data_IF_658201296992
#
_entry.id   IF_658201296992
#
_cell.length_a   1.000
_cell.length_b   1.000
_cell.length_c   1.000
_cell.angle_alpha   90.00
_cell.angle_beta   90.00
_cell.angle_gamma   90.00
#
_symmetry.space_group_name_H-M   'P 1'
#
loop_
_entity.id
_entity.type
_entity.pdbx_description
1 polymer ?
#
# COMPACT_ATOMS: atom_id res chain seq x y z
N UNK A 1 -21.50 7.13 -7.57
CA UNK A 1 -21.54 7.19 -6.28
C UNK A 1 -19.88 7.25 -6.85
N UNK A 2 -18.87 8.00 -6.45
CA UNK A 2 -17.58 7.99 -6.47
C UNK A 2 -16.96 6.93 -5.64
N UNK A 3 -16.80 5.91 -5.73
CA UNK A 3 -16.58 4.72 -4.52
C UNK A 3 -14.96 4.21 -4.92
N UNK A 4 -14.79 4.39 -6.06
CA UNK A 4 -13.54 3.33 -6.58
C UNK A 4 -12.44 2.98 -6.23
N UNK A 5 -12.20 4.21 -5.58
CA UNK A 5 -10.49 4.06 -4.57
C UNK A 5 -10.82 3.15 -3.40
N UNK A 6 -11.81 3.73 -2.70
CA UNK A 6 -12.58 2.87 -1.76
C UNK A 6 -12.62 1.00 -2.23
N UNK A 7 -13.33 0.82 -3.08
CA UNK A 7 -13.88 -0.33 -3.33
C UNK A 7 -12.34 -0.80 -3.94
N UNK A 8 -11.46 -0.87 -4.62
CA UNK A 8 -10.22 -1.02 -5.01
C UNK A 8 -9.33 -1.65 -3.81
N UNK A 9 -9.19 -0.72 -2.97
CA UNK A 9 -8.26 -0.59 -1.94
C UNK A 9 -9.34 -1.95 -0.32
N UNK A 10 -10.49 -1.54 -0.17
CA UNK A 10 -11.47 -2.07 0.60
C UNK A 10 -11.45 -4.04 0.34
N UNK A 11 -11.67 -3.95 -1.00
CA UNK A 11 -11.68 -5.90 -1.42
C UNK A 11 -10.10 -6.82 -1.29
N UNK A 12 -9.14 -5.56 -2.03
CA UNK A 12 -7.87 -6.50 -1.23
C UNK A 12 -7.73 -6.49 0.42
N UNK A 13 -7.96 -5.65 0.94
CA UNK A 13 -8.10 -5.54 2.33
C UNK A 13 -8.89 -6.71 3.03
N UNK A 14 -10.20 -7.15 2.34
CA UNK A 14 -11.19 -8.09 2.89
C UNK A 14 -10.52 -9.42 2.45
N UNK A 15 -9.93 -9.52 1.27
CA UNK A 15 -9.54 -10.56 0.64
C UNK A 15 -8.11 -11.00 1.07
N UNK A 16 -7.29 -10.34 1.81
CA UNK A 16 -6.28 -10.79 2.49
C UNK A 16 -6.85 -10.83 4.01
N UNK A 17 -7.73 -10.43 4.95
CA UNK A 17 -8.58 -10.78 5.93
C UNK A 17 -9.03 -12.06 6.09
N UNK A 18 -9.90 -12.09 4.92
CA UNK A 18 -10.45 -13.71 4.61
C UNK A 18 -9.07 -14.77 4.59
N UNK A 19 -7.84 -14.96 4.25
CA UNK A 19 -7.17 -15.25 3.80
C UNK A 19 -6.73 -16.01 5.25
N UNK A 20 -6.23 -15.59 6.05
CA UNK A 20 -6.15 -15.84 7.82
C UNK A 20 -6.99 -14.91 8.49
N UNK A 21 -8.26 -15.22 8.98
CA UNK A 21 -9.03 -14.25 9.66
C UNK A 21 -8.51 -14.20 10.79
N UNK A 22 -7.71 -15.24 11.91
CA UNK A 22 -7.13 -14.50 13.15
C UNK A 22 -5.62 -13.65 12.89
N UNK A 23 -4.94 -14.02 11.72
CA UNK A 23 -3.92 -13.27 11.94
C UNK A 23 -3.97 -12.10 11.24
N UNK A 24 -4.63 -11.81 10.41
CA UNK A 24 -5.04 -10.38 9.97
C UNK A 24 -5.98 -9.52 10.53
N UNK A 25 -6.80 -9.64 11.62
CA UNK A 25 -7.26 -9.10 12.21
C UNK A 25 -6.37 -8.71 13.32
N UNK A 26 -5.12 -9.73 13.88
CA UNK A 26 -4.32 -8.69 15.14
C UNK A 26 -3.47 -8.47 14.61
N UNK A 27 -2.78 -8.61 13.03
CA UNK A 27 -1.78 -7.49 12.31
C UNK A 27 -2.43 -6.37 11.91
N UNK A 28 -3.59 -6.16 11.29
CA UNK A 28 -4.65 -4.93 10.98
C UNK A 28 -4.32 -4.00 12.30
N UNK A 29 -4.99 -4.95 13.27
CA UNK A 29 -5.36 -3.81 14.65
C UNK A 29 -4.50 -3.07 15.13
N UNK A 30 -3.27 -4.06 15.24
CA UNK A 30 -2.07 -4.01 16.10
C UNK A 30 -1.02 -2.49 15.00
N UNK A 31 -1.72 -1.92 13.82
CA UNK A 31 -1.34 -0.66 13.04
C UNK A 31 -2.08 0.58 14.65
N UNK A 32 -3.15 0.19 15.04
CA UNK A 32 -3.13 0.80 15.99
C UNK A 32 -4.53 2.05 15.84
N UNK A 33 -4.99 1.99 14.41
CA UNK A 33 -5.36 3.70 13.98
C UNK A 33 -7.02 2.98 13.80
N UNK A 34 -8.18 3.57 14.70
CA UNK A 34 -9.45 3.78 14.35
C UNK A 34 -10.00 3.39 13.02
N UNK A 35 -9.39 3.79 12.11
CA UNK A 35 -10.38 3.09 10.73
C UNK A 35 -10.13 2.04 10.07
N UNK A 36 -8.84 1.56 10.13
CA UNK A 36 -8.38 0.31 9.94
C UNK A 36 -9.17 -0.85 11.14
N UNK A 37 -8.95 -0.95 12.28
CA UNK A 37 -9.86 -1.00 13.33
C UNK A 37 -11.91 -1.31 13.24
N UNK A 38 -12.24 -0.04 12.46
CA UNK A 38 -13.83 -0.24 12.05
C UNK A 38 -13.67 -0.73 11.10
N UNK A 39 -12.65 -1.15 9.84
CA UNK A 39 -12.85 -1.51 8.82
C UNK A 39 -12.63 -3.01 9.24
N UNK A 40 -11.96 -3.53 10.18
CA UNK A 40 -11.64 -5.10 10.55
C UNK A 40 -13.20 -5.38 11.11
N UNK A 41 -13.67 -4.60 12.19
CA UNK A 41 -14.80 -5.05 12.66
C UNK A 41 -15.84 -5.41 11.97
N UNK A 42 -16.27 -4.14 10.87
CA UNK A 42 -17.14 -4.61 9.40
C UNK A 42 -16.59 -6.08 9.21
N UNK A 43 -15.38 -6.45 8.71
CA UNK A 43 -15.46 -7.34 8.03
C UNK A 43 -15.94 -8.50 8.38
N UNK A 44 -15.90 -8.38 9.79
CA UNK A 44 -16.08 -9.47 11.02
C UNK A 44 -17.78 -9.45 11.19
N UNK A 45 -18.59 -8.53 10.85
CA UNK A 45 -19.99 -8.16 10.36
C UNK A 45 -20.58 -8.72 8.68
N UNK A 46 -19.36 -8.61 8.34
CA UNK A 46 -19.85 -9.17 6.90
C UNK A 46 -19.51 -11.03 6.89
N UNK A 47 -18.78 -11.40 7.39
CA UNK A 47 -18.18 -12.97 7.69
C UNK A 47 -19.33 -13.46 8.00
N UNK A 48 -19.91 -12.38 8.98
CA UNK A 48 -21.38 -13.37 9.75
C UNK A 48 -22.75 -13.04 9.01
N UNK A 49 -22.74 -12.28 8.09
CA UNK A 49 -23.68 -11.76 7.25
C UNK A 49 -24.27 -10.90 7.38
N UNK A 50 -24.25 -10.33 8.89
CA UNK A 50 -24.83 -9.19 9.07
C UNK A 50 -24.86 -7.73 8.47
N UNK A 51 -23.99 -7.44 7.13
CA UNK A 51 -23.60 -6.59 6.66
C UNK A 51 -23.27 -7.03 5.11
N UNK A 52 -23.25 -6.00 4.10
CA UNK A 52 -22.22 -6.07 2.75
C UNK A 52 -20.98 -5.49 3.17
N UNK A 53 -19.95 -5.73 2.18
CA UNK A 53 -18.94 -4.41 1.97
C UNK A 53 -19.01 -3.68 1.81
N UNK A 54 -19.82 -3.23 0.75
CA UNK A 54 -20.17 -1.82 0.63
C UNK A 54 -20.70 -0.89 1.86
N UNK A 55 -21.66 -1.79 2.30
CA UNK A 55 -21.82 -1.15 4.02
C UNK A 55 -21.18 -0.14 4.55
N UNK A 56 -20.16 -1.56 4.99
CA UNK A 56 -18.99 -1.21 5.83
C UNK A 56 -18.30 -0.17 4.95
N UNK A 57 -18.08 -0.33 3.74
CA UNK A 57 -16.99 0.78 3.14
C UNK A 57 -18.26 1.97 3.24
N UNK A 58 -19.01 2.31 3.21
CA UNK A 58 -19.69 3.49 3.33
C UNK A 58 -19.68 4.16 4.68
N UNK A 59 -19.65 3.26 5.62
CA UNK A 59 -19.44 3.82 6.95
C UNK A 59 -18.40 4.71 7.53
N UNK A 60 -17.05 3.57 6.71
CA UNK A 60 -16.04 4.00 6.69
C UNK A 60 -15.58 5.46 6.16
N UNK A 61 -16.17 5.37 4.56
CA UNK A 61 -16.41 6.86 3.89
C UNK A 61 -17.10 7.79 4.76
N UNK A 62 -17.81 7.66 5.46
CA UNK A 62 -18.34 8.92 6.06
C UNK A 62 -17.86 9.45 7.84
N UNK A 63 -17.44 8.25 8.18
CA UNK A 63 -15.97 8.75 9.06
C UNK A 63 -14.79 9.50 8.57
N UNK A 64 -13.86 8.45 7.55
CA UNK A 64 -13.42 9.38 6.90
C UNK A 64 -13.34 10.66 6.48
N UNK A 65 -14.78 11.09 5.71
CA UNK A 65 -15.33 12.71 5.42
C UNK A 65 -15.35 13.62 7.05
N UNK A 66 -15.40 13.15 7.86
CA UNK A 66 -15.53 13.69 8.75
C UNK A 66 -14.18 14.49 9.66
N UNK A 67 -13.18 13.45 9.69
CA UNK A 67 -11.96 13.49 10.09
C UNK A 67 -10.84 14.08 9.06
N UNK A 68 -11.18 13.82 7.40
CA UNK A 68 -10.78 14.85 6.28
C UNK A 68 -11.17 14.78 5.23
N UNK A 69 -12.04 15.85 5.52
CA UNK A 69 -13.10 17.03 4.91
C UNK A 69 -12.56 17.39 3.43
N UNK A 70 -11.10 17.51 3.56
CA UNK A 70 -10.62 18.33 2.72
C UNK A 70 -10.21 17.31 1.17
N UNK A 71 -9.76 15.80 2.05
CA UNK A 71 -9.39 15.00 0.85
C UNK A 71 -9.56 13.69 0.70
N UNK A 72 -10.64 13.23 1.48
CA UNK A 72 -11.78 12.34 1.66
C UNK A 72 -13.27 12.75 1.37
N UNK A 73 -13.51 13.28 0.80
CA UNK A 73 -14.87 13.64 0.73
C UNK A 73 -16.07 12.57 0.48
N UNK A 74 -17.01 12.43 1.17
CA UNK A 74 -18.46 11.16 0.63
C UNK A 74 -19.12 11.61 -0.69
N UNK A 75 -18.57 10.47 -1.65
CA UNK A 75 -19.17 11.39 -2.87
C UNK A 75 -18.19 11.75 -3.80
N UNK A 76 -16.89 12.27 -3.63
CA UNK A 76 -16.12 12.96 -4.40
C UNK A 76 -14.89 11.52 -4.89
N UNK A 77 -14.35 12.11 -5.86
CA UNK A 77 -12.92 11.27 -6.28
C UNK A 77 -12.14 11.20 -5.14
N UNK A 78 -11.64 10.29 -4.42
CA UNK A 78 -10.63 10.23 -3.66
C UNK A 78 -9.04 9.56 -4.58
N UNK A 79 -7.86 10.21 -3.89
CA UNK A 79 -6.82 9.79 -4.35
C UNK A 79 -6.22 8.52 -3.76
N UNK A 80 -5.82 7.46 -4.49
CA UNK A 80 -6.15 6.14 -3.56
C UNK A 80 -4.73 6.12 -2.35
N UNK A 81 -3.98 7.15 -2.70
CA UNK A 81 -2.57 7.67 -2.12
C UNK A 81 -3.07 8.13 -0.83
N UNK A 82 -4.14 8.55 -0.77
CA UNK A 82 -4.80 9.65 0.68
C UNK A 82 -5.66 8.55 1.67
N UNK A 83 -6.25 8.12 0.94
CA UNK A 83 -7.10 6.56 1.47
C UNK A 83 -6.27 5.81 2.25
N UNK A 84 -4.83 5.08 1.55
CA UNK A 84 -4.05 4.45 2.39
C UNK A 84 -3.43 5.36 3.16
N UNK A 85 -2.80 6.59 2.77
CA UNK A 85 -2.41 6.85 4.65
C UNK A 85 -2.95 7.41 5.83
N UNK A 86 -4.45 7.34 5.37
CA UNK A 86 -5.50 7.34 6.66
C UNK A 86 -5.54 6.15 6.79
N UNK A 87 -5.66 5.06 6.02
CA UNK A 87 -6.35 3.36 6.58
C UNK A 87 -5.28 3.05 7.61
N UNK A 88 -3.70 3.06 6.67
CA UNK A 88 -2.44 2.24 7.21
C UNK A 88 -1.88 3.46 7.92
N UNK A 89 -2.39 4.67 8.02
CA UNK A 89 -1.84 5.45 9.32
C UNK A 89 -1.10 5.22 10.99
N UNK A 90 -0.37 5.31 11.76
CA UNK A 90 0.04 4.79 12.57
C UNK A 90 0.27 6.13 13.42
N UNK A 91 0.28 6.19 15.11
CA UNK A 91 0.30 7.50 15.90
C UNK A 91 1.81 7.66 16.17
N UNK A 92 2.42 6.35 15.86
CA UNK A 92 3.74 6.35 15.90
C UNK A 92 5.10 6.42 14.53
N UNK A 93 5.65 7.06 14.33
CA UNK A 93 6.50 7.29 13.20
C UNK A 93 7.07 5.54 12.78
N UNK A 94 6.94 5.35 11.70
CA UNK A 94 7.00 3.75 11.38
C UNK A 94 8.31 3.94 10.74
N UNK A 95 8.25 4.83 9.78
CA UNK A 95 9.56 5.08 8.64
C UNK A 95 10.35 6.27 9.15
N UNK A 96 11.56 6.45 8.82
CA UNK A 96 12.00 7.46 8.77
C UNK A 96 13.24 7.64 7.46
N UNK A 97 13.49 9.36 7.21
CA UNK A 97 14.44 9.23 6.35
C UNK A 97 15.71 10.55 6.93
N UNK A 98 16.91 10.02 6.61
CA UNK A 98 17.75 10.55 7.36
C UNK A 98 18.93 11.02 6.05
N UNK A 99 19.76 12.28 5.89
CA UNK A 99 20.96 12.54 5.26
C UNK A 99 22.41 11.84 6.11
N UNK A 100 22.82 11.06 5.50
CA UNK A 100 23.58 10.19 6.20
C UNK A 100 25.40 10.01 4.88
N UNK A 101 26.73 10.47 5.85
CA UNK A 101 27.54 10.47 4.43
C UNK A 101 28.88 9.09 5.22
N UNK A 102 29.69 9.06 4.29
CA UNK A 102 30.49 7.95 4.36
C UNK A 102 31.40 8.11 5.58
N UNK A 103 31.16 8.88 6.59
CA UNK A 103 31.58 8.50 7.99
C UNK A 103 30.63 8.42 8.71
N UNK A 104 29.80 7.73 8.34
CA UNK A 104 28.37 8.09 9.44
C UNK A 104 27.92 8.80 10.43
N UNK A 105 28.13 10.53 9.73
CA UNK A 105 27.39 11.26 10.32
C UNK A 105 26.08 11.55 10.05
N UNK A 106 25.14 11.23 10.50
CA UNK A 106 23.48 11.20 10.45
C UNK A 106 22.96 12.76 10.82
N UNK A 107 21.62 12.61 9.92
CA UNK A 107 21.16 14.28 10.39
C UNK A 107 19.74 13.53 9.85
N UNK A 108 18.72 13.54 11.15
CA UNK A 108 17.13 13.28 10.57
C UNK A 108 16.47 13.71 9.31
N UNK A 109 15.74 14.07 8.72
CA UNK A 109 14.84 14.82 7.80
C UNK A 109 13.67 14.93 8.66
N UNK A 110 13.09 13.70 8.09
CA UNK A 110 11.55 13.52 7.79
C UNK A 110 11.12 11.80 8.86
N UNK A 111 9.85 11.82 9.54
CA UNK A 111 9.18 11.07 9.85
C UNK A 111 8.26 10.36 9.49
N UNK A 112 7.57 9.13 8.84
CA UNK A 112 6.07 9.09 8.46
C UNK A 112 5.80 7.96 9.23
N UNK A 113 4.59 8.47 9.35
CA UNK A 113 3.78 7.56 10.40
C UNK A 113 2.71 6.46 9.44
N UNK A 114 3.19 6.07 8.67
CA UNK A 114 2.03 5.35 7.88
C UNK A 114 2.80 4.23 6.84
N UNK A 115 2.59 3.39 6.46
CA UNK A 115 3.22 1.91 5.74
C UNK A 115 3.00 1.83 4.60
N UNK A 116 2.57 3.55 3.57
CA UNK A 116 3.03 4.08 2.27
C UNK A 116 4.28 4.77 1.88
N UNK A 117 4.69 3.68 1.08
CA UNK A 117 5.93 4.06 0.21
C UNK A 117 5.99 5.32 -0.96
N UNK A 118 5.79 6.59 -1.00
CA UNK A 118 5.41 7.29 -2.07
C UNK A 118 6.62 7.37 -3.27
N UNK A 119 6.68 7.26 -4.53
CA UNK A 119 8.05 7.16 -5.55
C UNK A 119 8.47 9.06 -5.21
N UNK A 120 7.72 9.54 -5.30
CA UNK A 120 8.10 11.24 -5.40
C UNK A 120 8.76 11.31 -6.63
N UNK A 121 9.86 11.90 -6.31
CA UNK A 121 10.54 12.74 -7.81
C UNK A 121 11.60 11.61 -8.32
N UNK A 122 11.65 10.38 -7.49
CA UNK A 122 13.12 9.13 -8.05
C UNK A 122 12.13 8.23 -9.15
N UNK A 123 12.29 7.97 -10.05
CA UNK A 123 11.94 6.65 -10.34
C UNK A 123 12.47 5.76 -10.43
N UNK A 124 11.85 4.08 -9.97
CA UNK A 124 12.57 3.36 -9.64
C UNK A 124 12.04 1.78 -11.11
N UNK A 125 13.32 1.32 -10.95
CA UNK A 125 13.27 0.65 -11.86
C UNK A 125 12.42 -0.90 -12.07
N UNK A 126 11.93 -1.49 -10.95
CA UNK A 126 11.46 -2.30 -9.98
C UNK A 126 11.01 -1.78 -8.21
N UNK A 127 9.81 -2.79 -7.93
CA UNK A 127 9.44 -2.11 -6.52
C UNK A 127 10.25 -3.16 -5.77
N UNK A 128 11.40 -4.23 -6.56
CA UNK A 128 12.34 -5.01 -5.30
C UNK A 128 13.60 -4.10 -5.10
N UNK A 129 14.13 -2.92 -6.27
CA UNK A 129 14.55 -2.17 -6.67
C UNK A 129 14.73 -1.51 -5.34
N UNK A 130 13.34 -0.59 -5.21
CA UNK A 130 12.82 0.54 -4.76
C UNK A 130 12.92 -0.34 -2.88
N UNK A 131 12.50 -1.45 -2.48
CA UNK A 131 12.40 -2.19 -1.54
C UNK A 131 13.48 -1.98 -0.63
N UNK A 132 14.65 -2.64 -1.44
CA UNK A 132 16.01 -3.01 -1.12
C UNK A 132 16.79 -1.50 -0.37
N UNK A 133 15.48 -0.09 -0.46
CA UNK A 133 16.11 1.01 -0.21
C UNK A 133 17.31 1.64 -0.29
N UNK A 134 17.79 1.24 -1.54
CA UNK A 134 19.11 1.96 -2.19
C UNK A 134 19.20 3.66 -1.69
N UNK A 135 20.11 4.23 -0.97
CA UNK A 135 20.71 5.18 -0.74
C UNK A 135 20.24 6.75 -1.56
N UNK A 136 19.69 7.46 -1.91
CA UNK A 136 19.21 8.70 -2.64
C UNK A 136 20.33 9.91 -2.91
N UNK A 137 20.71 9.80 -4.13
CA UNK A 137 21.93 11.12 -4.00
C UNK A 137 21.15 12.46 -4.04
N UNK A 138 22.10 13.17 -3.51
CA UNK A 138 22.10 14.26 -2.63
C UNK A 138 23.01 15.45 -3.02
N UNK A 139 22.50 16.96 -4.28
CA UNK A 139 23.60 17.53 -3.88
C UNK A 139 24.63 18.31 -2.93
N UNK A 140 23.83 17.47 -1.43
CA UNK A 140 25.02 18.23 -0.42
C UNK A 140 26.13 17.36 -0.08
N UNK A 141 27.13 18.55 0.58
CA UNK A 141 28.25 17.88 0.93
C UNK A 141 27.97 18.10 2.87
N UNK A 142 28.24 16.98 3.48
CA UNK A 142 28.40 16.77 5.10
C UNK A 142 29.10 17.76 5.83
N UNK A 143 28.08 19.10 6.13
CA UNK A 143 29.04 19.98 6.86
C UNK A 143 30.89 19.94 7.91
N UNK A 144 30.50 18.43 8.23
CA UNK A 144 31.41 18.23 9.47
C UNK A 144 32.63 17.26 8.90
N UNK A 145 32.67 16.98 7.39
CA UNK A 145 33.59 16.09 6.88
C UNK A 145 33.23 16.21 5.47
N UNK A 146 32.97 16.82 5.17
CA UNK A 146 32.57 17.86 3.42
C UNK A 146 32.54 16.49 2.60
N UNK A 147 31.86 15.15 2.73
CA UNK A 147 31.90 14.46 2.24
C UNK A 147 30.32 14.38 1.69
N UNK A 148 30.35 13.83 0.37
CA UNK A 148 28.82 13.66 -0.35
C UNK A 148 28.27 12.99 0.89
N UNK A 149 26.60 13.38 0.58
CA UNK A 149 25.26 12.96 1.35
C UNK A 149 24.45 12.13 0.85
N UNK A 150 23.73 11.06 1.54
CA UNK A 150 22.71 10.35 0.41
C UNK A 150 21.87 10.37 2.02
N UNK A 151 20.18 10.67 1.41
CA UNK A 151 19.31 10.24 1.73
C UNK A 151 19.06 8.30 2.03
N UNK A 152 18.96 8.17 3.23
CA UNK A 152 19.10 6.67 3.78
C UNK A 152 17.34 6.79 4.14
N UNK A 153 16.58 5.66 3.54
CA UNK A 153 14.98 5.44 4.36
C UNK A 153 15.06 4.07 5.08
N UNK A 154 14.32 4.31 6.59
CA UNK A 154 14.59 3.32 7.51
C UNK A 154 13.14 2.96 8.09
N UNK A 155 12.95 1.70 7.98
CA UNK A 155 11.64 1.28 9.01
C UNK A 155 12.37 1.30 10.36
N UNK A 156 11.71 2.10 10.62
CA UNK A 156 11.49 1.82 12.48
C UNK A 156 10.75 0.26 13.09
N UNK A 157 10.05 0.17 12.64
CA UNK A 157 8.69 -1.02 12.35
C UNK A 157 8.52 -1.64 11.37
N UNK A 158 8.66 -3.15 11.32
CA UNK A 158 8.53 -4.07 10.12
C UNK A 158 7.04 -4.14 9.78
N UNK A 159 6.64 -3.38 8.73
CA UNK A 159 5.13 -3.58 8.78
C UNK A 159 4.78 -5.30 7.90
N UNK A 160 3.68 -6.01 8.86
CA UNK A 160 2.92 -6.80 7.92
C UNK A 160 2.43 -6.65 6.79
N UNK A 161 1.73 -5.45 6.19
CA UNK A 161 1.54 -4.71 5.11
C UNK A 161 2.51 -3.81 4.69
N UNK A 162 2.59 -3.39 3.33
CA UNK A 162 3.16 -2.40 2.71
C UNK A 162 2.78 -1.91 1.14
N UNK A 163 1.97 -0.85 1.14
CA UNK A 163 1.99 -0.59 0.15
C UNK A 163 3.06 0.74 -0.58
N UNK A 164 3.08 0.61 -2.05
CA UNK A 164 4.07 1.07 -3.01
C UNK A 164 2.89 2.06 -3.55
N UNK A 165 2.80 3.16 -3.76
CA UNK A 165 1.85 4.18 -4.61
C UNK A 165 3.71 5.21 -5.62
N UNK A 166 3.24 4.28 -6.66
CA UNK A 166 4.02 4.56 -8.03
C UNK A 166 3.65 5.86 -8.25
N UNK A 167 2.77 6.95 -7.82
CA UNK A 167 2.65 8.45 -8.09
C UNK A 167 2.67 8.24 -9.97
N UNK A 168 2.56 7.68 -10.56
CA UNK A 168 2.35 7.91 -11.68
C UNK A 168 3.60 7.03 -12.59
N UNK A 169 4.44 6.88 -12.20
CA UNK A 169 5.87 6.39 -12.90
C UNK A 169 5.78 4.28 -13.05
N UNK A 170 6.53 4.55 -14.10
CA UNK A 170 6.10 3.52 -15.07
C UNK A 170 7.68 2.53 -14.04
N UNK A 171 7.33 1.38 -13.50
CA UNK A 171 8.19 0.22 -13.33
C UNK A 171 7.66 -0.74 -13.13
N UNK A 172 8.77 -1.76 -12.93
CA UNK A 172 7.88 -3.60 -13.06
C UNK A 172 7.83 -3.81 -11.50
N UNK A 173 6.92 -4.46 -11.69
CA UNK A 173 5.85 -5.12 -10.26
C UNK A 173 6.67 -6.09 -10.18
N UNK A 174 6.98 -6.55 -9.07
CA UNK A 174 7.75 -7.95 -8.76
C UNK A 174 6.92 -8.86 -7.63
N UNK A 175 6.59 -9.72 -7.93
CA UNK A 175 5.77 -10.82 -7.53
C UNK A 175 5.93 -10.86 -6.04
N UNK A 176 7.73 -10.91 -5.62
CA UNK A 176 7.94 -10.84 -4.46
C UNK A 176 9.18 -9.87 -4.04
N UNK A 177 9.13 -8.80 -2.97
CA UNK A 177 9.88 -7.94 -2.39
C UNK A 177 10.79 -8.74 -1.27
N UNK A 178 11.98 -7.86 -1.04
CA UNK A 178 12.70 -8.18 0.41
C UNK A 178 13.25 -6.50 0.91
N UNK A 179 13.10 -7.04 1.95
CA UNK A 179 12.73 -5.96 3.02
C UNK A 179 13.89 -5.82 4.17
N UNK A 180 15.38 -5.57 4.42
CA UNK A 180 16.02 -5.77 5.33
C UNK A 180 15.42 -4.83 6.37
N UNK A 181 15.67 -5.53 7.74
CA UNK A 181 15.22 -4.91 8.87
C UNK A 181 15.88 -5.24 10.03
N UNK A 182 16.78 -4.86 10.94
CA UNK A 182 17.58 -5.25 12.11
C UNK A 182 18.53 -6.37 11.19
N UNK A 183 19.25 -6.15 9.93
CA UNK A 183 19.99 -7.20 9.94
C UNK A 183 19.44 -8.33 9.46
N UNK A 184 18.27 -8.30 9.44
CA UNK A 184 17.75 -9.66 8.51
C UNK A 184 16.54 -9.41 7.75
N UNK A 185 16.73 -10.38 6.81
CA UNK A 185 16.21 -9.68 5.27
C UNK A 185 14.82 -10.86 5.39
N UNK A 186 13.87 -9.85 5.20
CA UNK A 186 12.33 -10.29 5.26
C UNK A 186 11.44 -10.25 3.96
N UNK A 187 11.14 -11.36 3.57
CA UNK A 187 10.37 -11.38 2.37
C UNK A 187 8.78 -11.17 2.27
N UNK A 188 8.53 -10.60 1.50
CA UNK A 188 7.32 -10.00 1.18
C UNK A 188 6.76 -10.41 0.01
N UNK A 189 5.29 -11.03 -0.64
CA UNK A 189 5.00 -11.00 -1.32
C UNK A 189 3.59 -10.31 -2.01
N UNK A 190 2.99 -9.95 -3.16
CA UNK A 190 2.42 -9.66 -3.89
C UNK A 190 0.91 -9.97 -3.70
N UNK A 191 0.31 -8.97 -3.07
CA UNK A 191 -0.86 -9.26 -2.54
C UNK A 191 -2.54 -9.00 -3.35
N UNK A 192 -1.85 -7.47 -3.92
CA UNK A 192 -2.82 -6.88 -4.94
C UNK A 192 -2.34 -5.48 -5.56
N UNK A 193 -2.79 -5.28 -6.78
CA UNK A 193 -2.54 -4.28 -7.55
C UNK A 193 -3.41 -3.65 -7.51
N UNK A 194 -3.60 -2.21 -7.62
CA UNK A 194 -4.63 -1.39 -7.80
C UNK A 194 -4.31 -0.34 -9.30
N UNK A 195 -4.85 -0.49 -10.32
CA UNK A 195 -5.26 0.40 -11.52
C UNK A 195 -5.67 1.64 -11.72
N UNK A 196 -5.65 2.81 -12.40
CA UNK A 196 -6.21 3.47 -12.92
C UNK A 196 -6.34 4.59 -14.14
N UNK A 197 -7.56 4.74 -14.64
CA UNK A 197 -7.60 5.25 -15.91
C UNK A 197 -8.86 5.75 -16.35
N UNK A 198 -9.07 6.70 -16.84
CA UNK A 198 -10.44 6.85 -16.89
C UNK A 198 -11.63 7.38 -15.79
N UNK A 199 -10.44 8.03 -15.07
CA UNK A 199 -11.59 8.47 -14.06
C UNK A 199 -11.80 7.06 -13.13
N UNK A 200 -11.40 6.20 -13.17
CA UNK A 200 -11.92 4.98 -12.63
C UNK A 200 -10.58 3.78 -11.91
N UNK A 201 -11.30 3.33 -10.85
CA UNK A 201 -9.75 2.38 -10.27
C UNK A 201 -10.84 1.12 -10.16
N UNK A 202 -9.48 0.01 -10.76
CA UNK A 202 -9.99 -1.25 -10.44
C UNK A 202 -8.91 -1.97 -9.95
N UNK A 203 -9.07 -3.50 -9.48
CA UNK A 203 -7.94 -3.88 -8.39
C UNK A 203 -8.12 -5.21 -8.87
N UNK A 204 -6.39 -6.04 -8.82
CA UNK A 204 -6.13 -7.19 -9.16
C UNK A 204 -5.60 -7.85 -7.44
N UNK A 205 -6.28 -8.69 -6.95
CA UNK A 205 -6.25 -9.49 -5.69
C UNK A 205 -5.65 -10.40 -6.64
N UNK A 206 -4.41 -10.71 -5.49
CA UNK A 206 -3.05 -12.08 -5.36
C UNK A 206 -3.60 -12.93 -4.38
N UNK A 207 -3.69 -14.09 -4.60
CA UNK A 207 -4.32 -14.94 -3.50
C UNK A 207 -2.76 -15.58 -3.04
N UNK A 208 -2.63 -16.61 -2.10
CA UNK A 208 -1.98 -17.25 -1.60
C UNK A 208 -1.36 -18.20 -2.72
N UNK A 209 -2.27 -18.97 -3.39
CA UNK A 209 -1.95 -19.72 -4.30
C UNK A 209 -1.51 -19.34 -5.34
N UNK A 210 -1.76 -18.19 -4.96
CA UNK A 210 -1.20 -17.57 -6.63
C UNK A 210 -2.19 -17.41 -7.83
N UNK A 211 -3.52 -17.70 -7.20
CA UNK A 211 -4.64 -16.75 -8.19
C UNK A 211 -4.68 -16.09 -8.17
N UNK A 212 -5.26 -15.41 -9.58
CA UNK A 212 -5.39 -13.72 -9.84
C UNK A 212 -7.05 -13.53 -10.57
N UNK A 213 -7.13 -12.36 -9.01
CA UNK A 213 -8.84 -12.07 -9.52
C UNK A 213 -9.06 -10.29 -9.93
N UNK A 214 -10.05 -10.17 -11.00
CA UNK A 214 -10.02 -8.88 -10.78
C UNK A 214 -11.31 -7.77 -10.55
N UNK A 215 -11.40 -6.96 -9.68
CA UNK A 215 -12.28 -6.20 -9.13
C UNK A 215 -12.19 -4.58 -9.88
N UNK A 216 -13.51 -4.36 -10.49
CA UNK A 216 -14.01 -3.27 -11.41
C UNK A 216 -15.11 -2.46 -10.23
N UNK A 217 -15.82 -3.07 -9.57
CA UNK A 217 -16.84 -2.23 -8.88
C UNK A 217 -18.08 -2.01 -9.42
N UNK A 218 -17.77 -1.52 -10.82
CA UNK A 218 -18.36 -0.62 -12.09
C UNK A 218 -19.32 -2.32 -12.59
N UNK A 219 -18.06 -2.95 -13.68
CA UNK A 219 -18.50 -3.71 -14.55
C UNK A 219 -19.09 -4.91 -13.82
N UNK A 220 -18.46 -5.34 -12.54
CA UNK A 220 -18.34 -6.50 -11.81
C UNK A 220 -19.28 -6.57 -10.51
N UNK A 221 -19.37 -5.26 -10.25
CA UNK A 221 -20.47 -5.15 -8.97
C UNK A 221 -19.41 -5.45 -8.08
N UNK A 222 -20.21 -6.28 -6.95
CA UNK A 222 -19.96 -7.11 -5.71
C UNK A 222 -19.03 -8.44 -6.37
N UNK A 223 -18.91 -8.92 -7.99
CA UNK A 223 -18.14 -10.15 -7.94
C UNK A 223 -16.71 -10.16 -8.09
N UNK A 224 -15.93 -11.13 -8.70
CA UNK A 224 -14.53 -10.52 -8.88
C UNK A 224 -14.52 -11.95 -10.31
N UNK A 225 -13.63 -11.11 -10.85
CA UNK A 225 -13.35 -12.46 -12.59
C UNK A 225 -11.95 -12.74 -12.54
N UNK A 226 -11.82 -14.22 -12.34
CA UNK A 226 -10.98 -15.26 -12.47
C UNK A 226 -9.96 -14.63 -13.90
N UNK A 227 -8.99 -13.91 -13.41
CA UNK A 227 -7.50 -13.92 -15.01
C UNK A 227 -6.28 -15.22 -14.79
N UNK A 228 -6.55 -15.91 -13.90
CA UNK A 228 -5.32 -16.85 -14.36
C UNK A 228 -4.40 -16.90 -12.61
N UNK A 229 -3.34 -17.64 -12.96
CA UNK A 229 -2.16 -17.74 -12.15
C UNK A 229 -1.20 -16.59 -12.21
N UNK A 230 -0.64 -15.99 -11.38
CA UNK A 230 0.53 -15.33 -11.36
C UNK A 230 1.61 -15.95 -11.27
N UNK A 231 2.38 -16.44 -12.79
CA UNK A 231 3.85 -16.93 -12.87
C UNK A 231 4.70 -16.47 -12.25
N UNK A 232 6.04 -16.87 -12.05
CA UNK A 232 7.16 -16.50 -11.32
C UNK A 232 7.81 -15.06 -12.00
N UNK A 233 7.39 -15.25 -13.43
CA UNK A 233 7.71 -14.03 -14.67
C UNK A 233 7.04 -13.64 -15.42
N UNK A 234 5.87 -12.86 -14.73
CA UNK A 234 4.98 -12.83 -15.19
C UNK A 234 4.97 -11.36 -16.06
N UNK A 235 4.21 -11.16 -17.43
CA UNK A 235 5.01 -10.73 -18.73
C UNK A 235 4.97 -9.04 -18.47
N UNK A 236 3.47 -8.69 -17.90
CA UNK A 236 3.04 -7.17 -17.36
C UNK A 236 2.37 -7.13 -16.25
N UNK A 237 2.73 -6.68 -15.51
CA UNK A 237 1.74 -6.71 -14.30
C UNK A 237 1.45 -5.16 -14.40
N UNK A 238 2.17 -3.94 -14.59
CA UNK A 238 1.96 -2.57 -15.01
C UNK A 238 0.41 -2.06 -15.47
N UNK A 239 0.07 -3.16 -16.43
CA UNK A 239 -1.17 -2.69 -17.28
C UNK A 239 -2.27 -4.03 -17.01
N UNK A 240 -3.56 -3.38 -16.87
CA UNK A 240 -4.90 -4.10 -16.75
C UNK A 240 -6.33 -3.21 -17.54
N UNK A 241 -7.03 -3.77 -18.35
CA UNK A 241 -8.40 -3.42 -18.74
C UNK A 241 -8.00 -2.21 -19.47
N UNK A 242 -6.99 -1.88 -20.32
CA UNK A 242 -6.43 -0.06 -20.85
C UNK A 242 -6.21 0.84 -19.48
N UNK A 243 -5.77 0.53 -18.26
CA UNK A 243 -5.44 1.41 -17.35
C UNK A 243 -4.32 0.70 -16.53
N UNK A 244 -3.39 1.80 -16.13
CA UNK A 244 -2.19 1.53 -16.03
C UNK A 244 -2.24 1.18 -14.02
N UNK A 245 -0.88 0.93 -13.21
CA UNK A 245 -0.98 0.58 -12.18
C UNK A 245 -0.68 1.46 -11.39
N UNK A 246 -0.90 2.44 -10.33
CA UNK A 246 -0.96 3.42 -9.84
C UNK A 246 -0.73 2.77 -7.95
N UNK A 247 -0.50 1.66 -7.43
CA UNK A 247 -0.38 1.49 -6.64
C UNK A 247 -0.30 -0.49 -5.92
N UNK A 248 0.87 -0.91 -5.66
CA UNK A 248 1.08 -2.46 -5.14
C UNK A 248 0.87 -2.18 -3.83
N UNK A 249 0.49 -3.08 -3.35
CA UNK A 249 0.26 -3.65 -1.80
C UNK A 249 0.80 -5.32 -1.61
N UNK A 250 1.93 -5.04 -0.80
CA UNK A 250 3.05 -6.36 -0.35
C UNK A 250 2.37 -6.83 0.85
N UNK A 251 2.68 -8.08 1.42
CA UNK A 251 2.29 -8.63 2.60
C UNK A 251 3.84 -9.57 3.23
N UNK A 252 4.14 -9.80 4.04
CA UNK A 252 5.07 -9.97 4.96
C UNK A 252 4.70 -11.56 4.75
N UNK A 253 5.32 -12.82 4.33
CA UNK A 253 5.57 -13.87 4.09
C UNK A 253 5.80 -14.57 5.86
#
# INVERSE_FOLDING_TARGET
NNSCAYDASFTILFNLWCSDINFWTDELCAIGNQFIIDLVNGFVEVNSNFRTIESVRDDVRRKLEIFNPRDLQFGHFAAIDDVFKVILGSEAPVRTSSYICANNHVRRLNSHSNFVVMSGARSHISTSSWASGPNEETAHLCHRCGYEVYIKHEFLVLPSILVFDFSGHHLNIDPTIQITHNGSNYRFRLAGIIYFGQAHFISQIILQDGQVWLHDGITTGRNMTYKGLITPNPADLYTSENKTAVCAIYIKD
#
